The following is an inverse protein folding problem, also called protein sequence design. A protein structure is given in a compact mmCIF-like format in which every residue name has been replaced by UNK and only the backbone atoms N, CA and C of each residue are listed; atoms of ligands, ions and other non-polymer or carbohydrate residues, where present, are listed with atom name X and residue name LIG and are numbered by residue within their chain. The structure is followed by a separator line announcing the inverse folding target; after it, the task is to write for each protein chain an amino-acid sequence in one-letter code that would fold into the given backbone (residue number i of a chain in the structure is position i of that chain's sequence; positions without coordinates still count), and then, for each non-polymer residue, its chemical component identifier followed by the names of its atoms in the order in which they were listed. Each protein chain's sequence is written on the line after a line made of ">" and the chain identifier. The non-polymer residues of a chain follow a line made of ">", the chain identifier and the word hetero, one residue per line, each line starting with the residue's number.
data_IF_954905541760
#
_entry.id   IF_954905541760
#
_cell.length_a   1.000
_cell.length_b   1.000
_cell.length_c   1.000
_cell.angle_alpha   90.00
_cell.angle_beta   90.00
_cell.angle_gamma   90.00
#
_symmetry.space_group_name_H-M   'P 1'
#
loop_
_entity.id
_entity.type
_entity.pdbx_description
1 polymer ?
#
# COMPACT_ATOMS: atom_id res chain seq x y z
N UNK A 1 40.78 -8.64 14.97
CA UNK A 1 39.95 -7.59 14.29
C UNK A 1 38.59 -6.89 15.22
N UNK A 2 38.42 -5.92 14.76
CA UNK A 2 37.18 -4.73 15.86
C UNK A 2 35.74 -5.04 15.55
N UNK A 3 35.07 -4.96 16.62
CA UNK A 3 33.70 -5.63 16.11
C UNK A 3 33.42 -4.18 14.88
N UNK A 4 32.16 -4.36 13.84
CA UNK A 4 32.24 -3.05 12.85
C UNK A 4 30.00 -2.83 13.18
N UNK A 5 29.88 -3.54 14.42
CA UNK A 5 28.29 -3.32 14.84
C UNK A 5 27.52 -3.16 13.48
N UNK A 6 27.48 -4.06 12.84
CA UNK A 6 26.96 -4.97 12.27
C UNK A 6 25.00 -5.35 12.39
N UNK A 7 25.30 -6.80 13.50
CA UNK A 7 24.49 -7.24 13.95
C UNK A 7 24.63 -7.25 15.00
N UNK A 8 23.81 -7.27 16.52
CA UNK A 8 24.02 -7.45 17.94
C UNK A 8 24.34 -8.21 18.68
N UNK A 9 25.45 -8.17 19.29
CA UNK A 9 25.72 -9.20 19.54
C UNK A 9 25.07 -10.19 20.58
N UNK A 10 24.79 -9.35 21.67
CA UNK A 10 23.66 -9.75 22.70
C UNK A 10 22.64 -8.90 22.94
N UNK A 11 21.37 -9.28 22.66
CA UNK A 11 20.27 -8.58 22.52
C UNK A 11 19.72 -8.79 23.97
N UNK A 12 19.09 -7.82 24.27
CA UNK A 12 18.54 -7.71 25.93
C UNK A 12 16.69 -7.51 25.50
N UNK A 13 15.86 -8.08 26.30
CA UNK A 13 14.60 -7.70 25.92
C UNK A 13 13.57 -7.23 27.18
N UNK A 14 12.88 -6.04 27.30
CA UNK A 14 12.17 -5.39 28.48
C UNK A 14 10.66 -5.65 27.89
N UNK A 15 9.77 -5.42 28.90
CA UNK A 15 8.24 -5.58 28.80
C UNK A 15 8.17 -4.42 27.25
N UNK A 16 6.77 -4.88 26.88
CA UNK A 16 6.53 -4.11 25.51
C UNK A 16 5.98 -2.79 25.90
N UNK A 17 6.35 -1.96 24.99
CA UNK A 17 6.30 -0.71 24.95
C UNK A 17 5.33 -0.23 24.19
N UNK A 18 3.83 0.46 24.56
CA UNK A 18 2.88 0.79 24.00
C UNK A 18 2.59 1.89 23.35
N UNK A 19 3.51 2.62 23.22
CA UNK A 19 4.20 3.98 22.74
C UNK A 19 3.37 5.19 23.46
N UNK A 20 4.13 6.39 22.81
CA UNK A 20 3.56 7.42 23.94
C UNK A 20 2.11 7.46 24.06
N UNK A 21 1.62 8.63 25.20
CA UNK A 21 -0.11 8.45 25.07
C UNK A 21 -0.33 9.51 24.01
N UNK A 22 -1.76 8.99 23.43
CA UNK A 22 -2.34 9.64 22.15
C UNK A 22 -2.93 10.95 22.92
N UNK A 23 -3.20 12.17 21.92
CA UNK A 23 -4.13 13.11 22.46
C UNK A 23 -5.48 12.56 22.60
N UNK A 24 -6.42 13.35 23.59
CA UNK A 24 -8.15 12.97 23.71
C UNK A 24 -8.23 13.17 22.57
N UNK A 25 -9.52 12.12 22.35
CA UNK A 25 -9.93 12.07 21.17
C UNK A 25 -9.38 11.09 19.97
N UNK A 26 -8.14 10.64 20.09
CA UNK A 26 -7.72 9.62 19.41
C UNK A 26 -8.04 7.94 19.59
N UNK A 27 -8.75 7.68 18.28
CA UNK A 27 -8.93 6.34 18.73
C UNK A 27 -7.57 5.43 19.27
N UNK A 28 -7.77 4.21 20.48
CA UNK A 28 -7.15 3.39 20.93
C UNK A 28 -6.03 2.70 20.05
N UNK A 29 -5.25 2.70 20.31
CA UNK A 29 -3.97 1.70 19.97
C UNK A 29 -4.30 0.16 19.58
N UNK A 30 -3.75 -0.57 19.21
CA UNK A 30 -4.41 -1.93 19.28
C UNK A 30 -3.14 -2.58 20.69
N UNK A 31 -3.78 -3.64 20.88
CA UNK A 31 -2.65 -4.20 22.13
C UNK A 31 -1.79 -5.36 21.78
N UNK A 32 -1.90 -5.80 20.60
CA UNK A 32 -0.94 -6.70 20.33
C UNK A 32 0.33 -6.49 19.69
N UNK A 33 1.66 -7.00 20.90
CA UNK A 33 2.93 -6.87 20.82
C UNK A 33 3.24 -7.97 20.78
N UNK A 34 4.66 -8.61 19.83
CA UNK A 34 5.65 -9.54 19.91
C UNK A 34 7.01 -9.11 19.51
N UNK A 35 7.40 -10.20 19.74
CA UNK A 35 9.26 -10.00 19.74
C UNK A 35 9.53 -11.26 18.67
N UNK A 36 10.64 -10.86 17.86
CA UNK A 36 11.50 -11.41 17.17
C UNK A 36 12.98 -10.92 17.25
N UNK A 37 13.64 -12.43 17.04
CA UNK A 37 15.00 -12.80 17.68
C UNK A 37 15.61 -12.14 16.54
N UNK A 38 15.40 -12.22 15.33
CA UNK A 38 15.91 -12.39 13.88
C UNK A 38 15.72 -10.68 13.97
N UNK A 39 14.86 -10.15 13.85
CA UNK A 39 15.01 -8.43 14.14
C UNK A 39 15.85 -7.78 14.63
N UNK A 40 15.60 -8.32 16.03
CA UNK A 40 16.51 -7.92 17.44
C UNK A 40 18.24 -7.58 16.72
N UNK A 41 18.74 -8.98 15.64
CA UNK A 41 19.66 -8.86 15.14
C UNK A 41 19.93 -7.30 14.24
N UNK A 42 19.23 -6.43 14.35
CA UNK A 42 19.26 -6.04 12.93
C UNK A 42 18.99 -4.48 13.96
N UNK A 43 18.15 -4.49 14.61
CA UNK A 43 17.07 -3.29 15.28
C UNK A 43 16.43 -3.80 16.43
N UNK A 44 15.66 -3.41 16.38
CA UNK A 44 14.84 -3.49 17.44
C UNK A 44 13.85 -4.56 17.62
N UNK A 45 13.89 -5.47 18.32
CA UNK A 45 12.78 -6.68 18.20
C UNK A 45 11.59 -6.72 18.49
N UNK A 46 10.77 -5.57 18.82
CA UNK A 46 9.52 -5.28 19.46
C UNK A 46 8.71 -5.04 18.05
N UNK A 47 7.89 -5.49 17.75
CA UNK A 47 6.74 -5.43 16.57
C UNK A 47 5.11 -5.16 17.01
N UNK A 48 4.91 -4.42 16.78
CA UNK A 48 3.55 -3.40 17.26
C UNK A 48 4.02 -3.01 18.56
N UNK A 49 2.99 -2.45 19.37
CA UNK A 49 1.21 -2.06 18.79
C UNK A 49 1.18 -0.97 17.88
N UNK A 50 0.35 -1.34 16.46
CA UNK A 50 -0.01 -0.77 15.24
C UNK A 50 -1.45 0.17 15.76
N UNK A 51 -1.40 1.96 15.32
CA UNK A 51 -2.85 2.08 15.57
C UNK A 51 -3.68 1.87 14.45
N UNK A 52 -4.92 1.20 14.28
CA UNK A 52 -5.97 1.43 13.25
C UNK A 52 -7.25 2.59 13.57
N UNK A 53 -6.87 3.55 13.45
CA UNK A 53 -7.86 4.41 13.15
C UNK A 53 -8.86 4.15 11.91
N UNK A 54 -10.04 4.89 11.75
CA UNK A 54 -11.47 4.62 10.96
C UNK A 54 -10.30 5.09 9.25
N UNK A 55 -9.51 6.02 9.11
CA UNK A 55 -8.91 6.24 7.61
C UNK A 55 -7.66 4.72 7.37
N UNK A 56 -7.23 4.46 8.36
CA UNK A 56 -6.08 2.82 8.30
C UNK A 56 -6.95 2.30 7.51
N UNK A 57 -8.19 1.37 8.46
CA UNK A 57 -9.13 0.44 8.56
C UNK A 57 -9.70 0.62 6.77
N UNK A 58 -10.02 1.81 6.37
CA UNK A 58 -10.28 2.24 5.44
C UNK A 58 -9.88 1.98 4.19
N UNK A 59 -8.26 2.51 4.59
CA UNK A 59 -7.50 2.46 3.17
C UNK A 59 -6.69 0.84 3.19
N UNK A 60 -6.90 0.00 4.36
CA UNK A 60 -6.27 -1.30 4.15
C UNK A 60 -7.45 -1.90 3.52
N UNK A 61 -8.63 -1.68 3.10
CA UNK A 61 -10.33 -2.26 2.56
C UNK A 61 -10.26 -1.95 1.18
N UNK A 62 -9.26 -1.01 1.02
CA UNK A 62 -9.57 -0.12 -0.59
C UNK A 62 -8.35 -0.80 -0.99
N UNK A 63 -7.41 -0.85 -0.21
CA UNK A 63 -5.94 -1.45 -0.87
C UNK A 63 -6.30 -3.24 -1.17
N UNK A 64 -6.98 -3.85 -0.20
CA UNK A 64 -7.30 -5.23 -0.22
C UNK A 64 -8.25 -5.87 -1.48
N UNK A 65 -9.42 -4.40 -1.79
CA UNK A 65 -10.49 -4.92 -2.91
C UNK A 65 -9.31 -4.19 -4.13
N UNK A 66 -8.62 -3.74 -4.11
CA UNK A 66 -7.76 -3.62 -5.33
C UNK A 66 -6.91 -4.73 -5.51
N UNK A 67 -5.83 -5.26 -4.24
CA UNK A 67 -5.08 -6.67 -4.62
C UNK A 67 -6.46 -7.40 -4.99
N UNK A 68 -6.99 -7.82 -4.61
CA UNK A 68 -8.29 -8.98 -5.16
C UNK A 68 -8.68 -9.17 -6.76
N UNK A 69 -9.11 -7.29 -7.18
CA UNK A 69 -9.36 -7.43 -8.46
C UNK A 69 -8.01 -7.92 -9.24
N UNK A 70 -7.19 -7.22 -8.93
CA UNK A 70 -5.65 -7.66 -9.35
C UNK A 70 -5.92 -8.83 -9.92
N UNK A 71 -5.98 -9.58 -8.82
CA UNK A 71 -5.36 -11.24 -8.54
C UNK A 71 -6.44 -12.33 -8.87
N UNK A 72 -8.02 -11.60 -8.86
CA UNK A 72 -8.82 -12.69 -9.60
C UNK A 72 -8.86 -12.57 -11.29
N UNK A 73 -8.32 -11.23 -11.69
CA UNK A 73 -8.39 -11.07 -13.17
C UNK A 73 -7.31 -12.27 -13.48
N UNK A 74 -5.86 -11.76 -12.95
CA UNK A 74 -5.02 -12.52 -13.25
C UNK A 74 -5.20 -14.72 -13.02
N UNK A 75 -5.95 -14.60 -12.24
CA UNK A 75 -6.75 -16.11 -12.29
C UNK A 75 -7.53 -16.52 -13.08
N UNK A 76 -8.43 -15.45 -13.62
CA UNK A 76 -9.45 -15.55 -15.08
C UNK A 76 -8.51 -15.74 -16.57
N UNK A 77 -7.35 -15.29 -16.71
CA UNK A 77 -6.72 -15.78 -17.78
C UNK A 77 -6.05 -16.47 -18.05
N UNK A 78 -6.00 -17.23 -16.83
CA UNK A 78 -5.37 -18.79 -16.77
C UNK A 78 -6.59 -20.07 -16.66
N UNK A 79 -7.54 -19.24 -17.21
CA UNK A 79 -8.68 -20.48 -16.87
C UNK A 79 -9.25 -20.74 -15.06
N UNK A 80 -8.71 -20.51 -14.38
CA UNK A 80 -8.89 -20.60 -12.86
C UNK A 80 -7.62 -21.42 -12.45
N UNK A 81 -6.66 -22.11 -13.35
CA UNK A 81 -5.96 -22.60 -13.16
C UNK A 81 -4.64 -22.27 -11.98
N UNK A 82 -4.72 -22.74 -10.83
CA UNK A 82 -3.78 -22.15 -9.64
C UNK A 82 -2.07 -22.54 -9.95
N UNK A 83 -1.89 -23.81 -10.84
CA UNK A 83 -0.79 -24.14 -11.37
C UNK A 83 -0.41 -23.11 -12.19
N UNK A 84 -1.18 -23.11 -13.46
CA UNK A 84 -0.55 -21.80 -14.29
C UNK A 84 -0.58 -20.79 -13.94
N UNK A 85 -1.36 -20.37 -12.94
CA UNK A 85 -1.42 -18.12 -12.56
C UNK A 85 -0.30 -18.86 -11.77
N UNK A 86 0.40 -19.70 -10.16
CA UNK A 86 2.17 -19.53 -9.57
C UNK A 86 2.84 -19.35 -11.29
N UNK A 87 2.53 -20.31 -12.27
CA UNK A 87 4.01 -20.84 -13.29
C UNK A 87 3.89 -19.48 -13.88
N UNK A 88 2.97 -18.77 -14.64
CA UNK A 88 2.97 -17.34 -15.26
C UNK A 88 2.65 -16.44 -14.70
N UNK A 89 2.78 -16.15 -13.38
CA UNK A 89 2.96 -15.02 -12.12
C UNK A 89 3.18 -13.77 -12.61
N UNK A 90 4.46 -13.45 -13.03
CA UNK A 90 5.34 -12.72 -13.82
C UNK A 90 4.67 -12.17 -14.52
N UNK A 91 4.06 -12.92 -15.55
CA UNK A 91 4.24 -12.55 -16.56
C UNK A 91 2.27 -12.18 -17.26
N UNK A 92 1.29 -12.14 -16.13
CA UNK A 92 0.06 -12.00 -16.69
C UNK A 92 -0.26 -10.43 -15.45
N UNK A 93 -1.10 -9.66 -16.50
CA UNK A 93 -1.03 -8.13 -16.43
C UNK A 93 -2.68 -7.94 -16.05
N UNK A 94 -2.94 -6.89 -15.57
CA UNK A 94 -4.27 -6.56 -15.96
C UNK A 94 -4.17 -5.48 -16.49
N UNK A 95 -4.26 -5.43 -17.75
CA UNK A 95 -4.15 -4.55 -18.77
C UNK A 95 -5.04 -3.21 -19.25
N UNK A 96 -4.77 -1.58 -19.16
CA UNK A 96 -5.42 -0.92 -19.41
C UNK A 96 -6.34 -1.08 -20.78
N UNK A 97 -7.32 -0.26 -20.42
CA UNK A 97 -8.67 -0.11 -21.45
C UNK A 97 -7.58 0.20 -23.00
N UNK A 98 -9.06 -0.30 -23.71
CA UNK A 98 -8.11 0.02 -25.16
C UNK A 98 -8.33 1.44 -25.64
N UNK A 99 -7.59 1.97 -26.52
CA UNK A 99 -7.98 3.37 -27.16
C UNK A 99 -8.68 3.83 -27.58
N UNK A 100 -9.43 3.05 -28.01
CA UNK A 100 -10.89 3.32 -28.42
C UNK A 100 -12.24 4.05 -27.73
N UNK A 101 -11.81 3.43 -26.06
CA UNK A 101 -12.25 3.80 -25.08
C UNK A 101 -12.16 5.24 -24.77
N UNK A 102 -10.99 5.83 -24.88
CA UNK A 102 -10.70 7.01 -24.64
C UNK A 102 -10.40 7.20 -23.39
N UNK A 103 -11.38 8.10 -22.39
CA UNK A 103 -11.48 8.39 -21.23
C UNK A 103 -12.82 7.94 -20.46
N UNK A 104 -13.55 7.48 -21.54
CA UNK A 104 -14.87 6.83 -21.20
C UNK A 104 -14.79 5.44 -20.05
N UNK A 105 -15.54 4.99 -19.44
CA UNK A 105 -15.72 3.68 -18.87
C UNK A 105 -16.19 2.75 -19.76
N UNK A 106 -15.30 1.95 -19.84
CA UNK A 106 -15.72 0.55 -20.63
C UNK A 106 -16.02 -0.68 -20.14
N UNK A 107 -16.37 -1.39 -20.62
CA UNK A 107 -17.10 -2.38 -20.29
C UNK A 107 -15.55 -3.61 -19.18
N UNK A 108 -16.19 -4.41 -18.41
CA UNK A 108 -15.45 -4.76 -17.10
C UNK A 108 -14.41 -5.80 -17.80
N UNK A 109 -14.89 -6.68 -18.82
CA UNK A 109 -14.07 -7.38 -19.63
C UNK A 109 -12.73 -6.87 -20.57
N UNK A 110 -12.87 -5.43 -20.62
CA UNK A 110 -12.18 -4.80 -21.46
C UNK A 110 -11.57 -3.32 -21.15
N UNK A 111 -11.03 -3.77 -19.85
CA UNK A 111 -10.87 -2.70 -19.09
C UNK A 111 -11.28 -2.01 -17.73
N UNK A 112 -12.32 -2.22 -17.76
CA UNK A 112 -13.11 -1.66 -16.54
C UNK A 112 -12.64 -1.98 -15.28
N UNK A 113 -12.18 -3.28 -15.24
CA UNK A 113 -11.61 -4.10 -13.92
C UNK A 113 -10.17 -2.93 -13.60
N UNK A 114 -9.76 -2.68 -14.57
CA UNK A 114 -8.25 -1.69 -14.64
C UNK A 114 -8.60 0.04 -13.84
N UNK A 115 -10.25 0.51 -14.68
CA UNK A 115 -10.16 1.59 -13.78
C UNK A 115 -10.94 1.50 -12.59
N UNK A 116 -11.72 0.18 -11.92
CA UNK A 116 -11.78 -0.04 -10.97
C UNK A 116 -10.92 -0.27 -9.35
N UNK A 117 -9.68 -0.95 -10.42
CA UNK A 117 -8.87 -0.99 -9.23
C UNK A 117 -7.80 -0.50 -9.18
N UNK A 118 -7.73 0.69 -10.52
CA UNK A 118 -7.22 2.31 -10.41
C UNK A 118 -7.33 3.01 -10.01
N UNK A 119 -9.05 3.48 -9.07
CA UNK A 119 -9.69 4.22 -8.16
C UNK A 119 -9.33 3.06 -6.99
N UNK A 120 -9.60 2.27 -6.59
CA UNK A 120 -9.46 1.72 -5.05
C UNK A 120 -8.22 2.03 -4.96
N UNK A 121 -6.94 1.70 -5.52
CA UNK A 121 -5.54 1.95 -5.07
C UNK A 121 -5.14 3.00 -4.81
N UNK A 122 -5.88 4.25 -5.95
CA UNK A 122 -5.84 5.74 -5.94
C UNK A 122 -6.52 5.74 -4.22
N UNK A 123 -7.45 6.01 -3.91
CA UNK A 123 -8.17 5.86 -2.79
C UNK A 123 -7.88 5.64 -1.32
N UNK A 124 -6.98 3.96 -1.43
CA UNK A 124 -6.18 3.88 -0.73
C UNK A 124 -5.00 4.66 -0.12
N UNK A 125 -4.27 4.81 -1.05
CA UNK A 125 -2.89 5.40 -1.19
C UNK A 125 -3.35 6.87 -0.33
N UNK A 126 -4.03 7.68 -1.05
CA UNK A 126 -4.50 9.13 -0.54
C UNK A 126 -5.01 8.90 1.13
N UNK A 127 -5.66 8.04 1.07
CA UNK A 127 -6.32 7.75 2.45
C UNK A 127 -5.26 7.12 3.28
N UNK A 128 -4.17 6.94 3.09
CA UNK A 128 -2.92 5.93 3.89
C UNK A 128 -1.81 7.41 3.64
N UNK A 129 -2.02 8.49 2.86
CA UNK A 129 -1.34 9.53 3.08
C UNK A 129 -2.29 10.28 4.06
N UNK A 130 -3.26 10.66 4.55
CA UNK A 130 -4.07 11.26 5.63
C UNK A 130 -3.69 10.57 6.92
N UNK A 131 -3.17 9.65 6.86
CA UNK A 131 -2.89 8.30 8.05
C UNK A 131 -1.57 9.04 8.41
N UNK A 132 -0.82 8.89 7.81
CA UNK A 132 0.00 9.73 8.23
C UNK A 132 0.21 11.74 8.72
N UNK A 133 -0.55 11.80 7.82
CA UNK A 133 -0.18 13.48 8.18
C UNK A 133 -0.80 13.24 9.67
N UNK A 134 -2.25 12.33 10.16
CA UNK A 134 -2.72 12.64 10.81
C UNK A 134 -1.98 12.00 12.37
N UNK A 135 -1.07 11.19 11.88
CA UNK A 135 0.03 10.65 12.97
C UNK A 135 0.75 11.90 13.55
N UNK A 136 1.49 11.95 13.11
CA UNK A 136 2.61 12.97 13.01
C UNK A 136 1.68 14.36 13.92
N UNK A 137 0.61 14.63 13.50
CA UNK A 137 -0.10 15.84 14.20
C UNK A 137 -0.60 15.35 15.91
N UNK A 138 -0.97 14.36 15.41
CA UNK A 138 -1.33 13.49 17.19
C UNK A 138 -0.60 13.19 18.01
N UNK A 139 1.02 13.25 17.16
CA UNK A 139 2.01 13.29 18.24
C UNK A 139 2.78 14.35 18.68
N UNK A 140 2.04 15.80 17.44
CA UNK A 140 2.77 17.04 18.07
C UNK A 140 4.19 16.97 17.31
N UNK A 141 4.37 16.18 16.15
CA UNK A 141 5.48 16.48 15.50
C UNK A 141 5.55 16.92 14.22
N UNK A 142 6.75 17.55 12.82
CA UNK A 142 6.85 18.10 11.56
C UNK A 142 5.71 17.06 10.84
N UNK A 143 5.14 17.64 9.72
CA UNK A 143 4.73 16.80 8.90
C UNK A 143 5.31 16.19 7.40
N UNK A 144 7.06 16.33 7.88
CA UNK A 144 8.22 15.80 6.65
C UNK A 144 7.73 14.43 5.37
N UNK A 145 7.76 13.29 6.36
CA UNK A 145 7.36 12.36 6.05
C UNK A 145 5.66 12.67 5.33
N UNK A 146 4.91 12.95 5.37
CA UNK A 146 3.18 13.17 4.55
C UNK A 146 4.05 13.81 3.25
N UNK A 147 4.70 15.39 3.68
CA UNK A 147 5.17 15.97 2.09
C UNK A 147 5.87 15.10 1.14
N UNK A 148 7.03 14.54 1.86
CA UNK A 148 8.03 13.24 1.07
C UNK A 148 6.65 12.41 0.40
N UNK A 149 5.59 11.87 1.27
CA UNK A 149 5.10 10.62 0.30
C UNK A 149 4.48 11.56 -0.49
N UNK A 150 3.48 13.21 -0.57
CA UNK A 150 3.05 13.35 -1.49
C UNK A 150 4.20 13.85 -2.59
N UNK A 151 5.31 13.72 -2.73
CA UNK A 151 5.97 13.92 -3.64
C UNK A 151 5.60 12.16 -4.95
N UNK A 152 5.88 11.38 -3.95
CA UNK A 152 6.22 9.89 -4.33
C UNK A 152 4.60 9.61 -4.98
N UNK A 153 3.40 10.45 -4.61
CA UNK A 153 2.16 10.48 -4.88
C UNK A 153 2.12 10.62 -6.31
N UNK A 154 2.70 11.98 -5.87
CA UNK A 154 2.48 12.92 -7.31
C UNK A 154 3.28 12.02 -8.77
N UNK A 155 4.28 11.59 -8.36
CA UNK A 155 5.07 10.31 -9.41
C UNK A 155 3.68 9.68 -10.08
N UNK A 156 3.40 8.90 -8.89
CA UNK A 156 2.14 7.66 -9.52
C UNK A 156 1.13 8.19 -9.96
N UNK A 157 0.60 9.53 -9.40
CA UNK A 157 -0.80 9.92 -10.45
C UNK A 157 -0.44 11.09 -11.94
N UNK A 158 1.22 11.20 -11.33
CA UNK A 158 1.42 11.45 -13.17
C UNK A 158 1.54 10.16 -14.31
N UNK A 159 1.91 9.15 -13.71
CA UNK A 159 1.83 8.02 -14.86
C UNK A 159 0.28 7.58 -15.05
N UNK A 160 -0.27 7.27 -13.55
CA UNK A 160 -1.42 6.43 -14.37
C UNK A 160 -3.06 7.57 -14.08
N UNK A 161 -2.61 8.43 -14.08
CA UNK A 161 -4.05 9.65 -13.79
C UNK A 161 -3.88 10.80 -14.81
N UNK A 162 -2.81 11.40 -14.33
CA UNK A 162 -2.45 12.81 -14.72
C UNK A 162 -2.14 12.67 -16.66
N UNK A 163 -1.18 12.31 -17.14
CA UNK A 163 -0.77 11.63 -18.26
C UNK A 163 -1.36 10.98 -19.30
N UNK A 164 -2.19 10.04 -18.78
CA UNK A 164 -3.66 9.61 -19.58
C UNK A 164 -4.96 10.72 -19.48
N UNK A 165 -4.61 11.52 -18.89
CA UNK A 165 -6.09 12.05 -18.80
C UNK A 165 -5.63 13.69 -20.38
N UNK A 166 -4.40 13.42 -19.68
CA UNK A 166 -3.95 14.62 -20.75
C UNK A 166 -3.57 14.05 -22.24
N UNK A 167 -3.59 13.15 -22.61
CA UNK A 167 -3.34 12.60 -23.61
C UNK A 167 -4.88 11.64 -24.21
N UNK A 168 -5.84 11.86 -23.58
CA UNK A 168 -7.47 11.65 -23.96
C UNK A 168 -7.84 10.35 -24.11
N UNK A 169 -6.96 9.31 -23.24
CA UNK A 169 -7.09 7.96 -23.13
C UNK A 169 -6.73 7.50 -22.13
N UNK A 170 -7.06 6.80 -21.79
CA UNK A 170 -6.41 5.41 -20.21
C UNK A 170 -5.64 4.52 -20.95
N UNK A 171 -5.42 4.30 -22.23
CA UNK A 171 -4.48 2.97 -23.09
C UNK A 171 -2.90 3.59 -22.68
N UNK A 172 -3.08 4.64 -22.29
CA UNK A 172 -1.67 5.25 -22.30
C UNK A 172 -0.66 4.82 -20.20
N UNK A 173 -1.95 4.76 -19.75
CA UNK A 173 -1.61 4.32 -18.22
C UNK A 173 -0.65 3.17 -18.51
N UNK A 174 -0.24 2.68 -17.57
CA UNK A 174 0.68 1.55 -17.32
C UNK A 174 -0.37 -0.16 -16.74
N UNK A 175 0.08 -1.14 -17.35
CA UNK A 175 -0.45 -2.51 -16.49
C UNK A 175 -0.46 -2.62 -15.44
N UNK A 176 -1.17 -3.27 -14.78
CA UNK A 176 -1.07 -4.00 -13.28
C UNK A 176 -0.39 -5.90 -13.68
N UNK A 177 0.60 -5.59 -13.59
CA UNK A 177 1.51 -6.81 -13.74
C UNK A 177 2.90 -7.35 -13.66
#
# INVERSE_FOLDING_TARGET
>A
MAYQNIFTQVQVQCAAHHGVALRPGSSERETQTTFSYWLGKIGDAQVGPIYLGVTGVVSAIFFAFAMLIIGLNMLAQVDWNVIAFIKNFCWLALEPPKAEYGLSFPPLAEGGWWLTTGFFLTASILLWWVRTYRRSRALGMGTHVSWAFASAIFLYLALGFIQPVMMGTWSEAPPFG
#
